data_IF_578297857220
#
_entry.id   IF_578297857220
#
_cell.length_a   1.000
_cell.length_b   1.000
_cell.length_c   1.000
_cell.angle_alpha   90.00
_cell.angle_beta   90.00
_cell.angle_gamma   90.00
#
_symmetry.space_group_name_H-M   'P 1'
#
loop_
_entity.id
_entity.type
_entity.pdbx_description
1 polymer ?
#
# COMPACT_ATOMS: atom_id res chain seq x y z
N UNK A 1 -13.85 2.77 4.61
CA UNK A 1 -15.33 2.95 4.53
C UNK A 1 -15.76 4.35 3.85
N UNK A 2 -15.25 5.04 5.12
CA UNK A 2 -15.98 6.45 5.11
C UNK A 2 -15.47 7.13 3.27
N UNK A 3 -14.08 7.19 2.81
CA UNK A 3 -13.98 7.23 1.88
C UNK A 3 -14.55 7.08 0.65
N UNK A 4 -14.65 5.61 0.77
CA UNK A 4 -15.81 5.40 -0.54
C UNK A 4 -16.58 5.52 -0.33
N UNK A 5 -17.84 6.18 0.46
CA UNK A 5 -19.39 6.91 0.63
C UNK A 5 -18.89 8.25 0.49
N UNK A 6 -17.84 8.73 0.79
CA UNK A 6 -17.78 10.50 0.21
C UNK A 6 -16.74 11.03 -0.69
N UNK A 7 -16.38 10.00 -2.23
CA UNK A 7 -15.74 10.33 -2.90
C UNK A 7 -14.66 11.60 -3.44
N UNK A 8 -15.76 12.41 -2.57
CA UNK A 8 -15.54 13.66 -3.21
C UNK A 8 -15.10 14.82 -2.03
N UNK A 9 -14.15 15.30 -1.75
CA UNK A 9 -13.68 16.62 -0.17
C UNK A 9 -13.65 17.71 -0.69
N UNK A 10 -14.61 18.70 -0.39
CA UNK A 10 -14.09 20.29 -0.79
C UNK A 10 -12.98 20.65 0.33
N UNK A 11 -12.23 21.30 0.03
CA UNK A 11 -11.06 21.98 0.34
C UNK A 11 -10.93 23.61 0.27
N UNK A 12 -11.28 23.84 1.64
CA UNK A 12 -11.42 25.28 1.69
C UNK A 12 -10.33 25.73 2.45
N UNK A 13 -10.48 27.00 2.40
CA UNK A 13 -9.58 27.97 2.82
C UNK A 13 -7.96 27.80 2.76
N UNK A 14 -7.11 28.17 3.69
CA UNK A 14 -5.75 27.98 3.70
C UNK A 14 -5.60 26.49 3.03
N UNK A 15 -6.25 25.64 3.45
CA UNK A 15 -5.64 24.12 3.09
C UNK A 15 -5.61 24.61 1.44
N UNK A 16 -6.61 24.97 0.52
CA UNK A 16 -6.88 24.89 -0.51
C UNK A 16 -5.38 25.54 -1.37
N UNK A 17 -4.65 26.48 -0.15
CA UNK A 17 -3.55 27.44 -0.96
C UNK A 17 -2.21 26.43 -0.08
N UNK A 18 -2.04 25.24 -0.05
CA UNK A 18 -1.14 24.68 0.55
C UNK A 18 -0.89 23.52 -0.71
N UNK A 19 -2.32 23.14 -1.59
CA UNK A 19 -2.08 22.45 -2.51
C UNK A 19 -1.79 22.89 -3.68
N UNK A 20 -1.99 24.39 -3.84
CA UNK A 20 -1.81 24.93 -4.92
C UNK A 20 -0.18 25.28 -5.16
N UNK A 21 0.26 25.76 -3.46
CA UNK A 21 1.59 25.79 -3.48
C UNK A 21 2.54 24.50 -3.92
N UNK A 22 1.97 23.14 -3.76
CA UNK A 22 2.39 22.19 -4.30
C UNK A 22 2.21 21.76 -5.61
N UNK A 23 1.00 21.98 -6.14
CA UNK A 23 0.98 22.37 -7.49
C UNK A 23 2.11 23.33 -8.51
N UNK A 24 2.49 24.28 -8.21
CA UNK A 24 3.41 25.00 -8.67
C UNK A 24 4.70 24.35 -8.31
N UNK A 25 5.09 23.67 -7.17
CA UNK A 25 6.64 22.85 -6.59
C UNK A 25 6.55 21.95 -7.68
N UNK A 26 5.44 21.32 -8.18
CA UNK A 26 5.66 20.49 -8.81
C UNK A 26 5.97 20.41 -10.23
N UNK A 27 4.93 21.27 -10.93
CA UNK A 27 4.98 22.17 -12.39
C UNK A 27 6.48 22.32 -12.67
N UNK A 28 7.13 23.27 -11.20
CA UNK A 28 8.59 23.48 -11.48
C UNK A 28 9.54 22.63 -11.72
N UNK A 29 9.45 21.84 -11.32
CA UNK A 29 10.22 20.67 -10.56
C UNK A 29 10.69 19.93 -12.25
N UNK A 30 9.16 19.58 -12.63
CA UNK A 30 9.20 18.85 -13.82
C UNK A 30 9.34 19.63 -14.78
N UNK A 31 9.72 20.59 -15.01
CA UNK A 31 10.18 21.69 -16.10
C UNK A 31 11.64 22.26 -15.94
N UNK A 32 12.40 21.64 -14.66
CA UNK A 32 13.53 21.98 -14.58
C UNK A 32 14.64 20.71 -14.84
N UNK A 33 15.41 21.61 -14.88
CA UNK A 33 16.83 20.65 -15.58
C UNK A 33 16.65 19.29 -14.38
N UNK A 34 17.04 18.03 -14.39
CA UNK A 34 16.94 16.94 -13.92
C UNK A 34 18.40 17.23 -12.97
N UNK A 35 18.37 17.50 -11.67
CA UNK A 35 19.49 17.13 -10.50
C UNK A 35 19.94 15.59 -10.51
N UNK A 36 20.83 15.40 -9.53
CA UNK A 36 21.35 14.05 -9.24
C UNK A 36 20.31 13.87 -8.18
N UNK A 37 19.79 14.46 -7.47
CA UNK A 37 18.72 13.96 -6.30
C UNK A 37 17.33 14.61 -7.05
N UNK A 38 16.96 15.10 -8.11
CA UNK A 38 15.75 15.25 -8.78
C UNK A 38 14.87 13.77 -8.48
N UNK A 39 14.43 13.17 -8.23
CA UNK A 39 13.86 12.02 -7.80
C UNK A 39 13.47 11.54 -6.49
N UNK A 40 14.60 11.65 -5.49
CA UNK A 40 14.35 11.89 -4.35
C UNK A 40 13.74 13.48 -3.61
N UNK A 41 14.00 14.38 -4.34
CA UNK A 41 13.21 15.82 -3.85
C UNK A 41 11.67 15.34 -4.53
N UNK A 42 10.95 14.61 -5.77
CA UNK A 42 10.01 14.40 -6.32
C UNK A 42 9.44 13.28 -5.11
N UNK A 43 9.93 12.37 -4.59
CA UNK A 43 9.60 11.62 -3.66
C UNK A 43 8.99 12.04 -2.53
N UNK A 44 10.23 13.05 -1.69
CA UNK A 44 9.53 14.17 -1.09
C UNK A 44 7.96 14.82 -0.84
N UNK A 45 8.33 15.46 -1.73
CA UNK A 45 7.36 16.50 -2.42
C UNK A 45 5.69 15.34 -2.26
N UNK A 46 6.15 14.55 -2.80
CA UNK A 46 4.69 13.36 -3.23
C UNK A 46 4.13 13.15 -1.34
N UNK A 47 4.68 12.46 -0.81
CA UNK A 47 4.91 12.13 0.79
C UNK A 47 4.41 13.42 1.56
N UNK A 48 5.28 14.47 1.22
CA UNK A 48 4.27 15.47 1.74
C UNK A 48 2.95 16.14 1.79
N UNK A 49 2.35 15.94 0.35
CA UNK A 49 0.91 15.97 -0.20
C UNK A 49 0.55 14.52 0.93
N UNK A 50 0.88 13.31 0.36
CA UNK A 50 0.41 12.33 0.87
C UNK A 50 -0.29 12.85 2.84
N UNK A 51 0.92 13.43 3.49
CA UNK A 51 0.60 13.68 4.87
C UNK A 51 -0.77 14.49 5.03
N UNK A 52 -0.48 15.62 3.83
CA UNK A 52 -1.90 16.75 4.21
C UNK A 52 -2.94 15.77 3.90
N UNK A 53 -3.07 15.27 2.75
CA UNK A 53 -4.18 14.36 2.38
C UNK A 53 -4.80 13.89 3.93
N UNK A 54 -3.75 12.57 4.46
CA UNK A 54 -4.13 11.97 5.71
C UNK A 54 -4.83 13.05 6.61
N UNK A 55 -4.02 14.43 6.75
CA UNK A 55 -4.89 15.03 8.06
C UNK A 55 -6.19 15.67 7.90
N UNK A 56 -6.63 15.73 6.66
CA UNK A 56 -7.35 16.24 6.24
C UNK A 56 -8.46 15.29 6.83
N UNK A 57 -8.07 14.24 6.14
CA UNK A 57 -9.14 12.81 5.83
C UNK A 57 -9.26 12.48 7.49
N UNK A 58 -8.21 12.66 8.59
CA UNK A 58 -8.33 12.04 9.76
C UNK A 58 -9.04 13.25 10.67
N UNK A 59 -8.71 14.39 10.26
CA UNK A 59 -9.95 15.27 10.82
C UNK A 59 -11.36 15.32 10.65
N UNK A 60 -11.63 14.91 9.02
CA UNK A 60 -13.20 15.31 9.07
C UNK A 60 -13.92 13.72 8.95
N UNK A 61 -13.19 12.22 9.78
CA UNK A 61 -13.65 11.61 10.78
C UNK A 61 -14.92 12.30 11.65
N UNK A 62 -15.67 12.17 11.30
CA UNK A 62 -16.93 12.03 12.61
C UNK A 62 -16.38 11.11 13.55
N UNK A 63 -15.79 11.86 14.79
CA UNK A 63 -15.74 11.07 15.93
C UNK A 63 -16.91 10.64 17.02
N UNK A 64 -17.77 9.58 16.18
CA UNK A 64 -19.19 8.82 17.00
C UNK A 64 -18.22 8.50 18.14
N UNK A 65 -19.16 9.58 19.46
CA UNK A 65 -18.61 9.31 20.40
C UNK A 65 -19.40 8.60 21.16
N UNK A 66 -19.62 7.02 20.61
CA UNK A 66 -19.84 5.94 21.81
C UNK A 66 -19.53 4.78 20.89
N UNK A 67 -18.49 3.90 21.51
CA UNK A 67 -18.60 2.36 21.28
C UNK A 67 -17.50 2.13 20.67
N UNK A 68 -15.84 1.83 21.09
CA UNK A 68 -14.92 1.33 20.82
C UNK A 68 -14.11 2.03 20.29
N UNK A 69 -13.63 2.99 20.42
CA UNK A 69 -11.81 4.03 20.59
C UNK A 69 -11.00 2.76 20.75
N UNK A 70 -10.86 2.00 21.71
CA UNK A 70 -9.83 1.15 22.19
C UNK A 70 -9.63 -0.22 20.62
N UNK A 71 -10.79 -0.98 20.17
CA UNK A 71 -10.54 -1.72 19.24
C UNK A 71 -10.13 -1.23 17.69
N UNK A 72 -10.96 -0.02 17.41
CA UNK A 72 -10.11 0.86 16.32
C UNK A 72 -9.11 1.31 16.08
N UNK A 73 -8.60 1.24 17.32
CA UNK A 73 -7.04 1.83 17.65
C UNK A 73 -6.23 0.64 17.30
N UNK A 74 -7.02 -0.24 18.08
CA UNK A 74 -5.79 -1.35 17.94
C UNK A 74 -5.88 -2.11 16.55
N UNK A 75 -6.99 -2.19 16.00
CA UNK A 75 -7.04 -2.59 14.31
C UNK A 75 -6.49 -1.89 13.00
N UNK A 76 -6.47 -0.60 13.64
CA UNK A 76 -5.02 0.46 12.82
C UNK A 76 -3.82 0.18 13.31
N UNK A 77 -3.70 0.06 14.38
CA UNK A 77 -1.73 -0.93 14.92
C UNK A 77 -2.02 -1.79 14.19
N UNK A 78 -2.56 -2.85 14.39
CA UNK A 78 -2.38 -4.36 13.89
C UNK A 78 -2.46 -4.21 12.63
N UNK A 79 -3.25 -3.38 11.70
CA UNK A 79 -3.13 -3.23 9.99
C UNK A 79 -1.67 -2.83 10.31
N UNK A 80 -1.33 -1.41 10.24
CA UNK A 80 0.33 -0.62 10.25
C UNK A 80 1.30 -1.99 10.13
N UNK A 81 1.52 -2.54 11.04
CA UNK A 81 2.35 -3.63 11.93
C UNK A 81 2.00 -4.72 10.54
N UNK A 82 1.00 -5.33 10.06
CA UNK A 82 0.65 -5.90 8.46
C UNK A 82 1.51 -5.94 7.36
N UNK A 83 1.23 -4.29 7.14
CA UNK A 83 1.87 -3.41 6.27
C UNK A 83 3.30 -3.69 6.07
N UNK A 84 3.87 -2.82 7.33
CA UNK A 84 5.32 -3.26 7.34
C UNK A 84 6.07 -4.49 7.27
N UNK A 85 5.23 -5.32 7.78
CA UNK A 85 5.33 -6.95 7.77
C UNK A 85 5.91 -7.30 6.09
N UNK A 86 4.27 -6.97 5.29
CA UNK A 86 4.16 -7.54 4.49
C UNK A 86 5.40 -6.64 3.22
N UNK A 87 5.54 -5.58 3.84
CA UNK A 87 6.43 -4.27 3.11
C UNK A 87 8.20 -5.16 3.15
N UNK A 88 8.39 -5.76 4.14
CA UNK A 88 9.81 -6.37 4.34
C UNK A 88 9.99 -7.59 4.17
N UNK A 89 8.99 -8.64 3.99
CA UNK A 89 8.71 -9.71 3.31
C UNK A 89 8.94 -9.10 1.64
N UNK A 90 8.81 -8.13 1.05
CA UNK A 90 8.76 -8.35 0.12
C UNK A 90 8.30 -9.29 -1.06
N UNK A 91 7.25 -10.00 -0.78
CA UNK A 91 6.40 -10.68 -1.78
C UNK A 91 7.13 -12.18 -1.60
N UNK A 92 7.95 -12.70 -0.62
CA UNK A 92 8.41 -14.21 -0.84
C UNK A 92 7.30 -14.87 -0.14
N UNK A 93 6.16 -14.49 0.74
CA UNK A 93 5.07 -15.63 1.49
C UNK A 93 4.17 -14.85 0.53
N UNK A 94 3.07 -15.68 0.61
CA UNK A 94 1.91 -15.68 -0.07
C UNK A 94 0.09 -15.81 1.00
N UNK A 95 1.42 -16.83 1.54
CA UNK A 95 0.00 -17.24 3.13
C UNK A 95 0.15 -16.24 4.01
N UNK A 96 -1.79 -16.09 4.09
CA UNK A 96 -2.30 -15.33 5.91
C UNK A 96 -1.88 -15.71 6.84
N UNK A 97 -1.33 -16.91 7.15
CA UNK A 97 -0.83 -18.01 8.15
C UNK A 97 0.55 -17.24 8.45
N UNK A 98 1.43 -17.41 7.62
CA UNK A 98 2.82 -16.46 7.78
C UNK A 98 2.35 -15.43 8.64
N UNK A 99 1.55 -14.60 8.12
CA UNK A 99 1.56 -13.03 8.60
C UNK A 99 0.74 -13.12 9.87
N UNK A 100 0.05 -13.71 9.94
CA UNK A 100 -0.95 -13.87 11.45
C UNK A 100 0.14 -14.66 12.40
N UNK A 101 1.04 -15.52 12.07
CA UNK A 101 1.89 -16.23 13.14
C UNK A 101 2.74 -15.46 13.59
N UNK A 102 3.41 -14.45 12.37
CA UNK A 102 4.64 -13.63 12.55
C UNK A 102 4.40 -12.24 13.66
N UNK A 103 2.75 -11.94 13.54
CA UNK A 103 2.28 -11.10 14.13
C UNK A 103 1.13 -11.21 15.77
N UNK A 104 1.35 -12.62 15.80
CA UNK A 104 1.21 -13.11 17.37
C UNK A 104 -0.48 -13.47 17.21
N UNK A 105 -1.43 -13.18 15.86
CA UNK A 105 -2.45 -13.40 15.94
C UNK A 105 -3.03 -14.63 15.30
N UNK A 106 -4.16 -15.09 15.09
CA UNK A 106 -5.08 -16.44 14.03
C UNK A 106 -5.48 -15.69 12.87
N UNK A 107 -5.36 -16.20 11.72
CA UNK A 107 -5.75 -15.88 10.10
C UNK A 107 -6.86 -15.55 10.51
N UNK A 108 -7.97 -15.90 11.11
CA UNK A 108 -9.36 -15.97 10.79
C UNK A 108 -9.33 -13.70 11.69
N UNK A 109 -8.60 -13.69 12.33
CA UNK A 109 -9.31 -11.95 13.77
C UNK A 109 -7.92 -11.42 12.51
N UNK A 110 -6.90 -12.03 12.20
CA UNK A 110 -6.03 -10.95 11.11
C UNK A 110 -7.29 -10.41 9.63
N UNK A 111 -7.56 -11.55 9.44
CA UNK A 111 -8.45 -11.35 8.17
C UNK A 111 -9.67 -10.26 8.30
N UNK A 112 -10.18 -10.22 9.41
CA UNK A 112 -11.08 -9.49 10.06
C UNK A 112 -10.98 -8.04 10.14
N UNK A 113 -9.45 -7.74 10.93
CA UNK A 113 -8.87 -6.77 11.23
C UNK A 113 -8.45 -5.85 9.71
N UNK A 114 -7.82 -6.58 8.71
CA UNK A 114 -7.83 -6.20 7.53
C UNK A 114 -8.66 -5.59 6.84
N UNK A 115 -10.02 -6.42 6.88
CA UNK A 115 -10.92 -6.18 5.71
C UNK A 115 -11.79 -4.87 6.62
N UNK A 116 -11.59 -5.07 7.94
CA UNK A 116 -12.20 -4.33 8.32
C UNK A 116 -11.31 -2.74 8.18
N UNK A 117 -10.15 -2.75 8.23
CA UNK A 117 -9.62 -1.66 8.18
C UNK A 117 -9.30 -0.78 6.81
N UNK A 118 -9.31 -1.85 5.60
CA UNK A 118 -9.28 -1.27 4.33
C UNK A 118 -10.57 -1.32 3.14
N UNK A 119 -11.18 -2.88 3.66
CA UNK A 119 -12.34 -3.23 2.74
C UNK A 119 -11.80 -4.28 2.17
N UNK A 120 -10.71 -5.02 1.99
CA UNK A 120 -9.85 -6.05 0.95
C UNK A 120 -9.60 -7.01 2.17
N UNK A 121 -9.28 -8.42 1.26
CA UNK A 121 -9.52 -9.75 2.24
C UNK A 121 -7.20 -9.53 2.09
N UNK A 122 -6.80 -9.78 3.48
CA UNK A 122 -5.60 -9.87 3.76
C UNK A 122 -4.32 -11.01 2.23
N UNK A 123 -5.46 -11.67 1.87
CA UNK A 123 -5.02 -12.66 0.49
C UNK A 123 -4.98 -11.56 -0.85
N UNK A 124 -5.96 -10.86 -0.72
CA UNK A 124 -5.71 -10.14 -2.03
C UNK A 124 -4.99 -9.02 -2.00
N UNK A 125 -4.58 -8.38 -0.74
CA UNK A 125 -3.28 -7.35 -0.59
C UNK A 125 -1.90 -8.29 -0.70
N UNK A 126 -1.96 -9.26 -0.43
CA UNK A 126 -0.48 -9.80 -0.48
C UNK A 126 -0.01 -10.30 -1.42
N UNK A 127 -1.30 -10.89 -2.42
CA UNK A 127 -1.26 -10.77 -3.97
C UNK A 127 -0.91 -9.89 -4.82
N UNK A 128 -1.77 -8.34 -4.53
CA UNK A 128 -1.43 -7.42 -5.41
C UNK A 128 0.06 -6.63 -4.32
N UNK A 129 0.61 -7.18 -3.56
CA UNK A 129 2.05 -6.55 -3.39
C UNK A 129 2.80 -7.34 -4.14
N UNK A 130 2.77 -9.06 -3.92
CA UNK A 130 3.52 -9.38 -4.32
C UNK A 130 3.84 -9.46 -6.21
N UNK A 131 2.48 -9.21 -6.62
CA UNK A 131 2.32 -9.42 -8.29
C UNK A 131 3.38 -7.76 -8.76
N UNK A 132 3.37 -6.84 -7.83
CA UNK A 132 3.30 -5.61 -7.93
C UNK A 132 5.59 -5.50 -7.73
N UNK A 133 6.08 -6.71 -7.36
CA UNK A 133 7.63 -6.71 -6.65
C UNK A 133 8.02 -8.05 -8.11
N UNK A 134 6.84 -8.88 -8.71
CA UNK A 134 7.32 -9.15 -9.59
C UNK A 134 7.37 -8.76 -10.91
N UNK A 135 6.26 -7.72 -11.30
CA UNK A 135 6.32 -6.83 -12.34
C UNK A 135 7.55 -5.70 -12.34
N UNK A 136 8.18 -5.69 -11.18
CA UNK A 136 9.48 -4.80 -11.39
C UNK A 136 10.23 -5.62 -11.61
N UNK A 137 10.61 -6.57 -10.84
CA UNK A 137 12.12 -7.81 -10.87
C UNK A 137 12.06 -8.14 -12.70
N UNK A 138 10.90 -8.12 -13.21
CA UNK A 138 10.86 -8.73 -14.48
C UNK A 138 11.01 -7.65 -15.31
N UNK A 139 10.95 -6.17 -15.15
CA UNK A 139 11.12 -5.12 -15.96
C UNK A 139 12.26 -4.35 -15.44
N UNK A 140 12.82 -4.67 -14.63
CA UNK A 140 14.14 -4.02 -13.99
C UNK A 140 15.26 -4.90 -13.70
N UNK A 141 14.92 -6.03 -13.83
CA UNK A 141 16.52 -7.01 -13.73
C UNK A 141 16.54 -7.76 -14.53
N UNK A 142 18.09 -8.21 -14.41
CA UNK A 142 18.52 -9.33 -15.64
C UNK A 142 18.20 -10.61 -15.24
N UNK A 143 17.82 -11.25 -14.17
CA UNK A 143 17.34 -12.14 -13.87
C UNK A 143 16.52 -12.72 -15.01
N UNK A 144 16.64 -14.25 -14.96
CA UNK A 144 15.95 -15.37 -15.72
C UNK A 144 14.59 -15.61 -15.21
N UNK A 145 13.59 -16.29 -15.60
CA UNK A 145 12.09 -16.16 -15.05
C UNK A 145 12.13 -17.07 -13.77
N UNK A 146 13.43 -18.14 -13.90
CA UNK A 146 13.91 -19.07 -12.79
C UNK A 146 14.31 -18.34 -11.39
N UNK A 147 15.20 -17.66 -11.64
CA UNK A 147 15.74 -16.70 -10.64
C UNK A 147 14.21 -16.03 -9.59
N UNK A 148 14.14 -15.41 -10.96
CA UNK A 148 12.37 -14.82 -10.24
C UNK A 148 11.75 -15.52 -9.43
N UNK A 149 11.13 -16.68 -10.06
CA UNK A 149 10.64 -17.36 -9.16
C UNK A 149 11.19 -18.34 -8.19
N UNK A 150 12.28 -18.48 -7.83
CA UNK A 150 12.81 -18.87 -6.82
C UNK A 150 13.18 -17.72 -5.50
N UNK A 151 13.45 -16.08 -5.88
CA UNK A 151 13.52 -15.84 -5.45
C UNK A 151 12.33 -15.48 -4.40
N UNK A 152 10.79 -15.31 -5.07
CA UNK A 152 9.53 -15.33 -5.01
C UNK A 152 8.89 -16.79 -4.39
N UNK A 153 10.03 -17.74 -4.18
CA UNK A 153 9.86 -18.86 -3.20
C UNK A 153 8.34 -19.88 -3.65
N UNK A 154 8.57 -19.47 -4.84
CA UNK A 154 7.78 -20.57 -5.57
C UNK A 154 8.11 -22.12 -6.17
N UNK A 155 7.42 -23.24 -6.06
CA UNK A 155 8.52 -24.47 -5.98
C UNK A 155 8.93 -24.70 -7.30
N UNK A 156 8.39 -23.85 -8.48
CA UNK A 156 8.71 -23.97 -9.97
C UNK A 156 7.97 -23.03 -10.91
N UNK A 157 9.17 -22.91 -12.05
CA UNK A 157 8.19 -21.86 -12.99
C UNK A 157 7.05 -22.25 -13.38
N UNK A 158 6.27 -23.54 -13.39
CA UNK A 158 5.02 -23.65 -13.70
C UNK A 158 4.58 -23.29 -13.04
N UNK A 159 4.59 -22.50 -11.57
CA UNK A 159 3.85 -22.39 -10.21
C UNK A 159 3.74 -20.71 -10.46
N UNK A 160 5.05 -20.70 -10.86
CA UNK A 160 5.21 -18.88 -10.93
C UNK A 160 4.49 -18.65 -12.09
N UNK A 161 4.03 -19.00 -13.37
CA UNK A 161 3.81 -19.17 -14.23
C UNK A 161 2.20 -18.86 -14.26
N UNK A 162 1.82 -19.77 -13.80
CA UNK A 162 0.36 -20.07 -13.50
C UNK A 162 -0.18 -18.99 -12.53
N UNK A 163 0.72 -18.37 -11.35
CA UNK A 163 0.28 -17.54 -10.77
C UNK A 163 0.77 -16.32 -11.15
N UNK A 164 1.33 -16.14 -12.36
CA UNK A 164 1.13 -14.50 -12.52
C UNK A 164 0.46 -13.98 -13.76
N UNK A 165 0.03 -15.74 -14.55
CA UNK A 165 -1.06 -15.64 -15.60
C UNK A 165 -2.14 -15.03 -14.96
N UNK A 166 -2.80 -16.08 -13.85
CA UNK A 166 -3.93 -16.14 -12.94
C UNK A 166 -4.04 -14.04 -12.53
N UNK A 167 -2.91 -13.33 -11.91
CA UNK A 167 -3.31 -12.25 -11.63
C UNK A 167 -3.15 -11.08 -13.17
N UNK A 168 -2.34 -11.61 -13.37
CA UNK A 168 -2.46 -10.00 -14.97
C UNK A 168 -3.42 -10.28 -15.75
N UNK A 169 -4.55 -11.04 -15.01
CA UNK A 169 -5.60 -11.34 -16.12
C UNK A 169 -5.46 -11.87 -18.01
N UNK A 170 -3.91 -12.44 -18.31
CA UNK A 170 -3.78 -12.63 -19.47
C UNK A 170 -3.78 -14.06 -19.87
N UNK A 171 -4.79 -14.44 -20.48
CA UNK A 171 -4.71 -15.81 -20.44
C UNK A 171 -3.61 -16.47 -21.86
#
# INVERSE_FOLDING_TARGET
TYLRNNPIKHVEGNKYIIFRYYEDLIMTKINSEPHPYHRESMKYIFSSILCEIIAIVTREVPKDETENKNETKQHEYIFRRFIEKLSKDNGMHRSVSYYADALFYTPKYLSKVIKDACGKNPSTLINEYTMEHIKYQLRNSDKSIKEIAEEFNFPNQSFFGKYVKAHLGVS
#
